data_IF_866230882513
#
_entry.id   IF_866230882513
#
_cell.length_a   1.000
_cell.length_b   1.000
_cell.length_c   1.000
_cell.angle_alpha   90.00
_cell.angle_beta   90.00
_cell.angle_gamma   90.00
#
_symmetry.space_group_name_H-M   'P 1'
#
loop_
_entity.id
_entity.type
_entity.pdbx_description
1 polymer ?
#
# COMPACT_ATOMS: atom_id res chain seq x y z
N UNK A 1 -15.71 5.59 3.36
CA UNK A 1 -15.46 6.70 3.42
C UNK A 1 -14.68 7.20 2.17
N UNK A 2 -14.74 6.49 0.86
CA UNK A 2 -14.45 7.32 -0.46
C UNK A 2 -12.55 6.87 -0.41
N UNK A 3 -12.41 6.84 0.35
CA UNK A 3 -10.92 6.25 0.36
C UNK A 3 -10.30 5.52 -0.95
N UNK A 4 -9.24 6.14 -1.00
CA UNK A 4 -8.65 5.28 -2.57
C UNK A 4 -7.16 5.32 -1.76
N UNK A 5 -6.94 3.35 -1.73
CA UNK A 5 -5.81 3.08 -0.86
C UNK A 5 -4.64 2.72 -2.30
N UNK A 6 -3.29 2.47 -2.35
CA UNK A 6 -2.75 2.68 -3.70
C UNK A 6 -1.37 2.18 -2.96
N UNK A 7 -1.62 0.73 -3.71
CA UNK A 7 0.30 0.14 -4.18
C UNK A 7 1.10 1.00 -5.07
N UNK A 8 1.92 1.39 -4.17
CA UNK A 8 3.16 2.84 -4.90
C UNK A 8 4.50 1.53 -5.34
N UNK A 9 4.77 1.41 -6.07
CA UNK A 9 6.38 0.57 -6.38
C UNK A 9 6.93 0.91 -5.42
N UNK A 10 7.14 2.71 -5.34
CA UNK A 10 8.23 2.63 -4.42
C UNK A 10 8.13 3.45 -3.32
N UNK A 11 7.07 3.84 -3.20
CA UNK A 11 6.24 4.50 -1.51
C UNK A 11 5.20 3.84 -0.79
N UNK A 12 5.30 2.46 -0.95
CA UNK A 12 4.72 1.39 -0.64
C UNK A 12 3.23 1.82 -0.27
N UNK A 13 2.58 1.29 0.63
CA UNK A 13 0.82 1.36 0.83
C UNK A 13 1.03 3.24 0.94
N UNK A 14 -0.42 3.81 0.15
CA UNK A 14 -0.57 4.89 0.43
C UNK A 14 -2.11 4.83 0.69
N UNK A 15 -2.78 6.54 1.13
CA UNK A 15 -4.08 6.63 0.52
C UNK A 15 -4.66 8.01 0.50
N UNK A 16 -5.24 8.12 -0.61
CA UNK A 16 -6.18 9.51 -0.66
C UNK A 16 -7.15 9.51 -0.48
N UNK A 17 -7.85 11.13 0.47
CA UNK A 17 -9.63 10.19 0.40
C UNK A 17 -10.11 11.18 -0.77
N UNK A 18 -11.80 11.09 -0.77
CA UNK A 18 -12.60 11.46 -1.85
C UNK A 18 -12.19 12.54 -2.49
N UNK A 19 -11.75 13.30 -1.68
CA UNK A 19 -11.49 15.01 -2.45
C UNK A 19 -10.14 15.05 -3.33
N UNK A 20 -9.86 13.90 -3.63
CA UNK A 20 -8.02 13.81 -3.95
C UNK A 20 -7.09 14.52 -3.27
N UNK A 21 -6.06 15.04 -4.14
CA UNK A 21 -5.23 15.77 -3.87
C UNK A 21 -4.05 14.81 -3.48
N UNK A 22 -2.58 14.75 -3.00
CA UNK A 22 -1.84 14.09 -2.46
C UNK A 22 -1.42 13.06 -1.72
N UNK A 23 -1.13 11.83 -2.03
CA UNK A 23 -1.44 10.46 -0.85
C UNK A 23 -0.37 10.92 -0.06
N UNK A 24 -1.54 10.51 1.23
CA UNK A 24 -0.27 10.39 2.22
C UNK A 24 0.03 8.64 2.66
N UNK A 25 1.52 8.81 3.16
CA UNK A 25 1.79 7.25 3.50
C UNK A 25 0.81 6.67 4.49
N UNK A 26 0.76 5.57 4.30
CA UNK A 26 0.27 4.39 5.54
C UNK A 26 1.58 3.42 5.52
N UNK A 27 2.00 2.71 5.25
CA UNK A 27 3.31 2.07 5.58
C UNK A 27 4.17 1.66 4.34
N UNK A 28 5.83 1.50 5.27
CA UNK A 28 6.82 1.29 4.07
C UNK A 28 7.49 -0.01 4.40
N UNK A 29 7.38 -0.28 5.52
CA UNK A 29 8.07 -1.52 6.14
C UNK A 29 7.10 -3.10 6.75
N UNK A 30 7.75 -3.76 6.86
CA UNK A 30 6.90 -4.99 8.04
C UNK A 30 8.11 -5.93 8.56
N UNK A 31 7.89 -6.13 9.59
CA UNK A 31 9.03 -6.49 10.35
C UNK A 31 10.85 -6.14 9.91
N UNK A 32 10.30 -4.92 9.90
CA UNK A 32 12.04 -4.50 9.80
C UNK A 32 12.51 -4.49 8.30
N UNK A 33 11.90 -4.87 7.29
CA UNK A 33 12.00 -4.89 5.89
C UNK A 33 11.36 -4.31 5.23
N UNK A 34 11.54 -2.99 4.44
CA UNK A 34 11.42 -2.38 3.32
C UNK A 34 10.80 -2.89 2.62
N UNK A 35 9.73 -2.07 2.11
CA UNK A 35 9.04 -2.81 0.59
C UNK A 35 9.54 -2.52 -0.38
N UNK A 36 9.71 -2.57 -1.38
CA UNK A 36 10.42 -2.42 -2.83
C UNK A 36 10.02 -2.80 -4.05
N UNK A 37 8.91 -3.35 -3.96
CA UNK A 37 7.40 -3.27 -4.86
C UNK A 37 6.33 -3.77 -4.10
N UNK A 38 5.57 -2.71 -4.41
CA UNK A 38 4.31 -3.25 -3.63
C UNK A 38 3.20 -2.71 -4.93
N UNK A 39 2.52 -3.75 -5.66
CA UNK A 39 2.24 -4.19 -6.31
C UNK A 39 0.68 -4.66 -6.75
N UNK A 40 0.07 -5.18 -5.66
CA UNK A 40 -1.75 -5.48 -5.80
C UNK A 40 -2.07 -5.53 -4.37
N UNK A 41 -3.38 -5.19 -4.33
CA UNK A 41 -4.14 -4.63 -3.16
C UNK A 41 -5.71 -4.81 -3.16
N UNK A 42 -6.22 -5.77 -2.05
CA UNK A 42 -7.52 -6.47 -2.05
C UNK A 42 -7.87 -5.35 -0.15
N UNK A 43 -9.26 -5.41 0.07
CA UNK A 43 -9.90 -4.99 0.95
C UNK A 43 -11.23 -5.76 1.69
N UNK A 44 -11.02 -6.33 2.56
CA UNK A 44 -11.77 -6.87 3.35
C UNK A 44 -12.78 -5.81 4.47
N UNK A 45 -14.38 -5.59 3.79
CA UNK A 45 -14.93 -4.44 4.07
C UNK A 45 -15.74 -5.40 5.92
N UNK A 46 -15.79 -6.59 5.55
CA UNK A 46 -16.02 -7.08 7.20
C UNK A 46 -15.33 -7.87 8.09
N UNK A 47 -13.74 -7.41 7.76
CA UNK A 47 -12.82 -7.33 8.76
C UNK A 47 -12.29 -6.07 9.18
N UNK A 48 -12.37 -5.14 7.83
CA UNK A 48 -11.46 -3.47 8.08
C UNK A 48 -10.22 -4.26 7.97
N UNK A 49 -9.60 -4.76 7.15
CA UNK A 49 -8.54 -5.23 6.76
C UNK A 49 -8.16 -5.31 5.21
N UNK A 50 -7.01 -4.29 5.14
CA UNK A 50 -5.91 -4.53 3.75
C UNK A 50 -5.14 -5.51 3.49
N UNK A 51 -5.34 -5.97 2.54
CA UNK A 51 -3.91 -6.73 2.22
C UNK A 51 -3.34 -6.50 1.19
N UNK A 52 -2.18 -6.60 0.99
CA UNK A 52 -1.47 -6.09 0.02
C UNK A 52 -0.06 -6.98 -0.79
N UNK A 53 0.48 -6.80 -1.22
CA UNK A 53 1.47 -7.59 -2.14
C UNK A 53 3.30 -6.88 -2.17
N UNK A 54 4.17 -7.11 -1.44
CA UNK A 54 5.45 -6.44 -2.11
C UNK A 54 6.20 -7.88 -2.61
N UNK A 55 6.12 -7.68 -4.11
CA UNK A 55 6.83 -8.71 -4.91
C UNK A 55 8.81 -8.59 -5.44
N UNK A 56 9.54 -8.17 -3.90
CA UNK A 56 10.67 -7.90 -3.95
C UNK A 56 11.43 -9.12 -3.46
N UNK A 57 10.64 -9.98 -3.09
CA UNK A 57 11.92 -11.23 -2.31
C UNK A 57 13.36 -11.43 -2.86
N UNK A 58 13.32 -11.98 -4.50
CA UNK A 58 14.11 -11.70 -5.32
C UNK A 58 14.87 -10.61 -5.81
N UNK A 59 14.28 -9.61 -6.42
CA UNK A 59 14.65 -8.70 -7.35
C UNK A 59 13.57 -7.19 -6.86
N UNK A 60 14.92 -6.21 -6.64
CA UNK A 60 14.41 -4.97 -6.33
C UNK A 60 14.33 -4.07 -7.48
N UNK A 61 13.39 -3.26 -7.49
CA UNK A 61 13.18 -1.80 -8.54
C UNK A 61 14.37 -0.59 -8.68
#
# INVERSE_FOLDING_TARGET
NGDLYIADAYLGLKVVGPEGGLATQVVTEAEGQPFYFTNDIDISEDEDVIYFTDSSTVYHR
#
